data_IF_963595006311
#
_entry.id   IF_963595006311
#
_cell.length_a   1.000
_cell.length_b   1.000
_cell.length_c   1.000
_cell.angle_alpha   90.00
_cell.angle_beta   90.00
_cell.angle_gamma   90.00
#
_symmetry.space_group_name_H-M   'P 1'
#
loop_
_entity.id
_entity.type
_entity.pdbx_description
1 polymer ?
#
# COMPACT_ATOMS: atom_id res chain seq x y z
N UNK A 1 23.39 21.67 -31.17
CA UNK A 1 22.22 22.43 -30.68
C UNK A 1 21.29 20.57 -29.95
N UNK A 2 21.54 19.68 -29.43
CA UNK A 2 20.67 18.62 -28.83
C UNK A 2 20.56 18.37 -26.94
N UNK A 3 20.00 19.68 -26.64
CA UNK A 3 20.33 19.80 -24.90
C UNK A 3 18.46 19.82 -24.81
N UNK A 4 17.94 18.83 -25.67
CA UNK A 4 16.34 18.83 -25.36
C UNK A 4 15.76 17.14 -25.17
N UNK A 5 16.56 16.30 -25.44
CA UNK A 5 16.24 14.62 -25.03
C UNK A 5 16.21 14.20 -24.05
N UNK A 6 16.62 14.84 -23.39
CA UNK A 6 17.30 14.50 -21.72
C UNK A 6 16.02 14.35 -19.93
N UNK A 7 15.11 15.12 -20.40
CA UNK A 7 14.13 15.65 -19.49
C UNK A 7 12.65 14.52 -19.20
N UNK A 8 12.37 13.97 -19.95
CA UNK A 8 10.66 13.27 -19.40
C UNK A 8 10.76 11.61 -19.78
N UNK A 9 11.69 10.99 -19.77
CA UNK A 9 11.61 9.42 -18.74
C UNK A 9 11.87 9.22 -17.85
N UNK A 10 10.82 10.42 -16.57
CA UNK A 10 10.52 9.32 -15.76
C UNK A 10 9.39 8.43 -16.30
N UNK A 11 9.56 6.94 -15.35
CA UNK A 11 8.85 5.76 -15.70
C UNK A 11 7.81 6.04 -14.58
N UNK A 12 6.56 5.81 -15.13
CA UNK A 12 5.32 5.89 -14.05
C UNK A 12 5.69 4.34 -14.00
N UNK A 13 6.33 4.26 -12.88
CA UNK A 13 6.45 2.83 -12.01
C UNK A 13 5.28 2.42 -11.79
N UNK A 14 3.99 1.57 -12.09
CA UNK A 14 2.77 1.48 -11.67
C UNK A 14 2.82 1.13 -10.48
N UNK A 15 3.60 0.32 -9.64
CA UNK A 15 3.91 -0.28 -8.70
C UNK A 15 4.19 0.55 -7.51
N UNK A 16 4.74 1.77 -7.78
CA UNK A 16 4.86 3.21 -7.15
C UNK A 16 3.98 4.44 -7.16
N UNK A 17 2.51 3.93 -7.33
CA UNK A 17 1.38 4.46 -6.77
C UNK A 17 1.40 4.68 -5.57
N UNK A 18 2.90 5.38 -4.71
CA UNK A 18 2.78 5.77 -3.36
C UNK A 18 1.79 6.49 -3.53
N UNK A 19 0.82 6.24 -2.90
CA UNK A 19 -0.37 6.90 -1.92
C UNK A 19 -0.19 8.30 -0.99
N UNK A 20 0.28 9.16 -1.80
CA UNK A 20 0.94 10.12 -0.75
C UNK A 20 -0.21 10.81 -0.16
N UNK A 21 0.01 10.71 0.93
CA UNK A 21 -1.08 11.35 2.12
C UNK A 21 -0.70 12.48 3.04
N UNK A 22 -1.36 13.62 2.51
CA UNK A 22 -0.71 14.97 3.09
C UNK A 22 -1.18 15.28 4.60
N UNK A 23 -2.07 13.98 5.53
CA UNK A 23 -2.04 14.18 6.64
C UNK A 23 -2.52 12.13 6.96
N UNK A 24 -2.99 12.13 8.37
CA UNK A 24 -3.39 10.72 9.03
C UNK A 24 -5.00 10.52 8.76
N UNK A 25 -5.68 11.76 8.31
CA UNK A 25 -6.85 11.66 7.77
C UNK A 25 -7.27 10.69 6.60
N UNK A 26 -6.41 11.68 5.68
CA UNK A 26 -6.25 10.66 4.36
C UNK A 26 -5.76 9.47 4.61
N UNK A 27 -4.45 9.33 5.17
CA UNK A 27 -3.79 8.14 5.57
C UNK A 27 -4.87 6.74 6.17
N UNK A 28 -6.08 7.23 7.16
CA UNK A 28 -7.08 6.59 7.45
C UNK A 28 -7.84 6.13 6.34
N UNK A 29 -8.57 7.37 5.44
CA UNK A 29 -9.46 7.25 4.26
C UNK A 29 -9.08 5.99 3.50
N UNK A 30 -7.47 6.51 2.86
CA UNK A 30 -6.81 5.08 2.10
C UNK A 30 -6.42 4.29 2.35
N UNK A 31 -6.11 3.93 4.10
CA UNK A 31 -6.27 2.46 4.60
C UNK A 31 -7.25 1.56 4.68
N UNK A 32 -8.27 2.32 4.99
CA UNK A 32 -9.59 0.96 5.00
C UNK A 32 -10.10 0.86 3.61
N UNK A 33 -10.03 0.90 2.30
CA UNK A 33 -10.43 0.15 1.25
C UNK A 33 -8.63 -1.11 1.20
N UNK A 34 -7.90 -1.00 1.23
CA UNK A 34 -6.87 -2.05 1.83
C UNK A 34 -7.09 -3.06 2.91
N UNK A 35 -7.89 -2.99 4.33
CA UNK A 35 -7.87 -3.67 5.10
C UNK A 35 -9.20 -4.73 4.64
N UNK A 36 -10.22 -3.76 3.75
CA UNK A 36 -11.43 -4.74 3.46
C UNK A 36 -10.80 -5.52 2.77
N UNK A 37 -9.93 -5.33 1.77
CA UNK A 37 -9.49 -6.39 0.75
C UNK A 37 -8.62 -7.34 1.40
N UNK A 38 -7.78 -7.28 2.62
CA UNK A 38 -6.94 -8.00 3.14
C UNK A 38 -8.04 -8.99 3.98
N UNK A 39 -9.01 -8.41 4.30
CA UNK A 39 -10.04 -9.24 5.07
C UNK A 39 -10.75 -10.40 3.80
N UNK A 40 -11.09 -9.86 2.65
CA UNK A 40 -11.52 -10.77 1.96
C UNK A 40 -10.43 -11.18 1.59
N UNK A 41 -9.18 -11.12 1.10
CA UNK A 41 -8.41 -12.08 0.66
C UNK A 41 -7.86 -13.19 1.49
N UNK A 42 -8.17 -13.18 3.30
CA UNK A 42 -7.76 -14.24 4.11
C UNK A 42 -9.48 -14.97 4.13
N UNK A 43 -10.88 -14.28 3.69
CA UNK A 43 -11.62 -15.20 3.90
C UNK A 43 -11.62 -16.34 2.36
N UNK A 44 -11.01 -15.77 1.29
CA UNK A 44 -10.55 -16.75 -0.12
C UNK A 44 -9.78 -17.73 -0.18
N UNK A 45 -8.99 -17.48 0.95
CA UNK A 45 -7.84 -18.72 0.94
C UNK A 45 -8.51 -19.78 2.42
N UNK A 46 -9.09 -19.24 3.03
CA UNK A 46 -9.89 -19.98 3.94
C UNK A 46 -11.11 -20.96 3.48
N UNK A 47 -11.79 -20.27 2.80
CA UNK A 47 -12.71 -21.20 1.61
C UNK A 47 -12.08 -22.53 0.94
N UNK A 48 -10.69 -22.03 0.58
CA UNK A 48 -9.88 -23.07 -0.18
C UNK A 48 -9.52 -24.12 0.75
N UNK A 49 -8.84 -23.72 1.68
CA UNK A 49 -8.01 -23.83 2.82
C UNK A 49 -6.52 -23.58 2.34
N UNK A 50 -6.05 -22.74 1.80
CA UNK A 50 -5.03 -22.20 1.27
C UNK A 50 -4.60 -21.19 2.74
N UNK A 51 -3.12 -21.40 2.79
CA UNK A 51 -2.63 -20.72 4.12
C UNK A 51 -2.88 -19.11 4.18
N UNK A 52 -3.13 -18.53 5.01
CA UNK A 52 -3.55 -17.30 5.36
C UNK A 52 -2.19 -16.10 5.95
N UNK A 53 -1.24 -16.66 6.52
CA UNK A 53 -0.31 -16.01 6.94
C UNK A 53 0.50 -14.20 6.78
N UNK A 54 0.28 -14.63 5.41
CA UNK A 54 0.80 -13.78 3.95
C UNK A 54 0.06 -12.43 4.36
N UNK A 55 -1.20 -12.95 4.13
CA UNK A 55 -2.69 -11.88 4.06
C UNK A 55 -3.12 -11.21 5.29
N UNK A 56 -2.80 -12.05 6.09
CA UNK A 56 -2.91 -11.61 8.01
C UNK A 56 -1.63 -10.33 8.07
N UNK A 57 -0.45 -10.90 7.65
CA UNK A 57 0.63 -10.05 7.74
C UNK A 57 0.61 -8.45 7.22
N UNK A 58 0.02 -8.84 5.90
CA UNK A 58 -0.22 -7.45 5.30
C UNK A 58 -0.82 -6.92 5.90
N UNK A 59 -2.18 -7.17 6.33
CA UNK A 59 -3.52 -6.49 7.10
C UNK A 59 -2.70 -5.66 8.65
N UNK A 60 -2.27 -6.35 9.32
CA UNK A 60 -1.41 -6.01 10.51
C UNK A 60 -0.37 -5.11 10.16
N UNK A 61 0.08 -4.51 9.05
CA UNK A 61 1.38 -3.64 8.36
C UNK A 61 0.57 -2.24 8.24
N UNK A 62 -0.93 -2.76 7.59
CA UNK A 62 -1.72 -1.46 7.27
C UNK A 62 -2.05 -1.00 8.53
N UNK A 63 -2.33 -1.60 9.36
CA UNK A 63 -2.87 -0.96 10.75
C UNK A 63 -1.85 -0.09 11.80
N UNK A 64 -0.51 -0.91 11.32
CA UNK A 64 0.62 0.28 12.78
C UNK A 64 0.80 1.10 11.63
N UNK A 65 0.39 1.64 10.78
CA UNK A 65 0.80 2.86 9.69
C UNK A 65 0.62 3.92 10.82
N UNK A 66 -0.27 3.73 11.15
CA UNK A 66 -0.95 5.03 12.26
C UNK A 66 -0.28 5.20 13.48
N UNK A 67 1.02 4.01 13.71
CA UNK A 67 1.08 3.62 15.05
C UNK A 67 2.98 3.71 14.83
N UNK A 68 3.28 3.75 13.70
CA UNK A 68 4.99 3.61 13.29
C UNK A 68 5.27 5.16 12.95
N UNK A 69 4.29 5.74 11.76
CA UNK A 69 4.98 6.97 11.68
C UNK A 69 4.27 8.18 12.08
N UNK A 70 5.19 9.15 12.46
CA UNK A 70 4.48 10.84 13.33
C UNK A 70 4.82 11.54 11.83
N UNK A 71 4.74 11.34 10.60
CA UNK A 71 4.60 11.93 9.73
C UNK A 71 3.73 11.20 8.59
N UNK A 72 2.47 11.85 8.15
CA UNK A 72 1.89 11.28 7.10
C UNK A 72 2.33 11.30 5.56
N UNK A 73 3.56 12.16 5.39
CA UNK A 73 3.84 11.98 3.74
C UNK A 73 4.88 11.05 3.84
N UNK A 74 5.40 10.47 4.99
CA UNK A 74 6.50 9.82 4.90
C UNK A 74 6.15 8.18 5.12
N UNK A 75 4.74 7.55 5.33
CA UNK A 75 4.25 6.49 5.25
C UNK A 75 4.76 5.78 4.09
N UNK A 76 5.32 4.49 4.10
CA UNK A 76 5.33 3.75 3.44
C UNK A 76 4.31 2.16 3.42
N UNK A 77 3.76 2.28 2.52
CA UNK A 77 2.30 1.21 2.29
C UNK A 77 2.80 0.05 2.11
N UNK A 78 2.87 -1.43 2.65
CA UNK A 78 3.13 -2.66 2.71
C UNK A 78 2.70 -3.20 1.31
N UNK A 79 3.25 -3.51 0.65
CA UNK A 79 2.99 -4.57 -0.27
C UNK A 79 2.18 -5.62 -0.51
N UNK A 80 1.06 -5.75 -1.01
CA UNK A 80 -0.18 -7.03 -1.37
C UNK A 80 0.76 -8.47 -1.37
N UNK A 81 0.82 -9.18 -1.22
CA UNK A 81 1.19 -10.74 -1.11
C UNK A 81 0.38 -10.85 -2.44
N UNK A 82 1.14 -11.91 -2.82
CA UNK A 82 0.44 -12.47 -4.45
C UNK A 82 -0.37 -13.46 -4.49
#
# INVERSE_FOLDING_TARGET
MAFLSEILQEEINPDLIKLQCENFEQVRICREPLLAEADCLINKALDIGADTAEYRTYRQALRDITSVYNDAKTVIWPSKPM
#
